data_IF_178535451634
#
_entry.id   IF_178535451634
#
_cell.length_a   1.000
_cell.length_b   1.000
_cell.length_c   1.000
_cell.angle_alpha   90.00
_cell.angle_beta   90.00
_cell.angle_gamma   90.00
#
_symmetry.space_group_name_H-M   'P 1'
#
loop_
_entity.id
_entity.type
_entity.pdbx_description
1 polymer ?
#
# COMPACT_ATOMS: atom_id res chain seq x y z
N UNK A 1 -16.47 -21.39 1.29
CA UNK A 1 -16.37 -21.27 3.05
C UNK A 1 -17.67 -22.06 3.30
N UNK A 2 -17.24 -23.62 3.55
CA UNK A 2 -17.61 -24.56 3.77
C UNK A 2 -18.85 -24.62 4.70
N UNK A 3 -20.41 -24.53 4.61
CA UNK A 3 -21.18 -24.27 5.61
C UNK A 3 -21.39 -25.60 6.38
N UNK A 4 -19.86 -25.97 6.90
CA UNK A 4 -20.26 -27.24 8.11
C UNK A 4 -21.52 -27.26 8.69
N UNK A 5 -22.36 -27.87 8.40
CA UNK A 5 -23.71 -28.53 9.62
C UNK A 5 -23.84 -28.21 10.73
N UNK A 6 -24.26 -27.62 11.71
CA UNK A 6 -24.34 -27.04 13.09
C UNK A 6 -24.01 -29.15 13.64
N UNK A 7 -22.74 -29.06 14.50
CA UNK A 7 -23.00 -30.77 14.85
C UNK A 7 -23.74 -31.11 15.99
N UNK A 8 -24.15 -32.48 15.53
CA UNK A 8 -25.35 -33.14 16.15
C UNK A 8 -24.42 -33.10 17.53
N UNK A 9 -24.57 -32.50 18.53
CA UNK A 9 -24.04 -32.85 20.44
C UNK A 9 -24.70 -34.25 20.95
N UNK A 10 -24.01 -35.03 21.58
CA UNK A 10 -24.51 -36.00 22.54
C UNK A 10 -24.93 -35.05 23.60
N UNK A 11 -23.88 -34.19 24.13
CA UNK A 11 -24.33 -33.48 25.44
C UNK A 11 -24.42 -31.86 25.60
N UNK A 12 -25.17 -31.37 26.01
CA UNK A 12 -25.20 -29.89 26.61
C UNK A 12 -23.35 -29.40 27.26
N UNK A 13 -22.64 -30.23 27.32
CA UNK A 13 -21.37 -30.42 27.77
C UNK A 13 -20.43 -30.14 26.79
N UNK A 14 -20.59 -30.95 25.59
CA UNK A 14 -19.92 -30.87 24.52
C UNK A 14 -20.18 -29.70 23.41
N UNK A 15 -21.88 -29.36 23.52
CA UNK A 15 -21.98 -28.50 22.40
C UNK A 15 -21.31 -27.11 23.34
N UNK A 16 -21.39 -26.88 24.42
CA UNK A 16 -21.20 -25.86 25.33
C UNK A 16 -19.60 -25.26 25.33
N UNK A 17 -18.76 -26.57 25.26
CA UNK A 17 -17.01 -26.84 24.73
C UNK A 17 -16.98 -26.53 23.50
N UNK A 18 -17.35 -26.78 22.37
CA UNK A 18 -17.41 -26.59 21.61
C UNK A 18 -17.76 -25.04 20.40
N UNK A 19 -18.72 -24.58 21.24
CA UNK A 19 -18.85 -22.90 20.55
C UNK A 19 -18.12 -22.16 21.28
N UNK A 20 -17.14 -22.78 22.91
CA UNK A 20 -16.40 -22.02 23.26
C UNK A 20 -15.25 -21.70 22.63
N UNK A 21 -14.66 -23.00 22.45
CA UNK A 21 -13.44 -23.34 21.53
C UNK A 21 -13.86 -22.63 19.80
N UNK A 22 -15.11 -22.99 19.62
CA UNK A 22 -15.12 -22.15 18.24
C UNK A 22 -14.93 -20.59 18.37
N UNK A 23 -15.12 -19.75 19.25
CA UNK A 23 -15.89 -18.52 19.34
C UNK A 23 -14.14 -18.33 19.76
N UNK A 24 -13.23 -18.46 20.70
CA UNK A 24 -11.95 -18.92 21.05
C UNK A 24 -10.81 -18.38 19.70
N UNK A 25 -11.11 -19.61 18.83
CA UNK A 25 -10.42 -19.89 17.11
C UNK A 25 -10.93 -18.77 16.30
N UNK A 26 -12.28 -18.27 16.10
CA UNK A 26 -12.57 -16.80 15.35
C UNK A 26 -12.49 -15.69 16.37
N UNK A 27 -12.21 -15.71 17.14
CA UNK A 27 -11.46 -14.51 17.92
C UNK A 27 -9.73 -14.41 17.80
N UNK A 28 -9.03 -15.56 17.56
CA UNK A 28 -7.87 -15.59 17.40
C UNK A 28 -7.67 -14.68 15.82
N UNK A 29 -8.71 -15.48 14.93
CA UNK A 29 -8.18 -15.57 13.46
C UNK A 29 -8.26 -14.15 13.33
N UNK A 30 -9.74 -13.29 13.86
CA UNK A 30 -9.78 -11.98 13.61
C UNK A 30 -8.57 -10.99 13.99
N UNK A 31 -8.11 -11.56 15.50
CA UNK A 31 -6.71 -10.55 16.02
C UNK A 31 -5.55 -10.54 14.43
N UNK A 32 -5.56 -12.18 14.56
CA UNK A 32 -4.40 -12.16 13.31
C UNK A 32 -4.57 -11.25 11.96
N UNK A 33 -5.72 -11.67 11.32
CA UNK A 33 -6.30 -11.07 10.13
C UNK A 33 -6.61 -9.26 10.53
N UNK A 34 -6.56 -9.05 11.53
CA UNK A 34 -6.45 -7.47 11.79
C UNK A 34 -5.60 -6.91 12.12
N UNK A 35 -4.36 -7.65 12.71
CA UNK A 35 -3.19 -6.80 13.12
C UNK A 35 -2.06 -7.20 11.71
N UNK A 36 -2.21 -8.38 11.09
CA UNK A 36 -1.66 -8.54 8.98
C UNK A 36 -2.13 -6.91 8.53
N UNK A 37 -2.97 -6.70 8.54
CA UNK A 37 -4.14 -5.62 7.72
C UNK A 37 -3.47 -4.55 8.36
N UNK A 38 -3.39 -4.39 9.28
CA UNK A 38 -2.35 -2.53 9.78
C UNK A 38 -0.97 -3.07 9.38
N UNK A 39 -0.44 -4.26 9.56
CA UNK A 39 1.15 -4.28 8.68
C UNK A 39 1.22 -4.00 7.27
N UNK A 40 0.00 -4.53 6.82
CA UNK A 40 -0.38 -3.93 5.20
C UNK A 40 -0.44 -2.39 5.42
N UNK A 41 -0.86 -1.96 5.62
CA UNK A 41 -1.44 -0.80 5.44
C UNK A 41 -0.39 0.16 5.78
N UNK A 42 0.17 -0.03 7.31
CA UNK A 42 1.88 0.61 7.51
C UNK A 42 2.48 0.52 6.11
N UNK A 43 3.02 -0.40 5.89
CA UNK A 43 3.98 -0.99 4.59
C UNK A 43 3.58 0.02 3.26
N UNK A 44 2.22 0.00 3.21
CA UNK A 44 1.76 0.46 2.25
C UNK A 44 1.66 2.58 2.26
N UNK A 45 2.24 2.75 3.48
CA UNK A 45 1.91 4.24 3.71
C UNK A 45 3.38 4.72 3.50
N UNK A 46 4.52 3.93 3.73
CA UNK A 46 6.24 3.67 3.49
C UNK A 46 6.25 3.82 2.31
N UNK A 47 6.03 2.83 1.79
CA UNK A 47 6.31 2.91 0.28
C UNK A 47 5.53 3.37 -0.82
N UNK A 48 4.28 4.42 -0.70
CA UNK A 48 4.08 5.29 -1.00
C UNK A 48 4.93 6.68 -0.77
N UNK A 49 5.10 6.92 0.31
CA UNK A 49 6.31 7.82 0.44
C UNK A 49 7.37 7.77 0.23
N UNK A 50 8.09 6.48 0.24
CA UNK A 50 8.98 6.59 -0.64
C UNK A 50 9.04 6.58 -2.36
N UNK A 51 8.00 6.27 -2.90
CA UNK A 51 7.38 6.29 -4.27
C UNK A 51 7.38 8.26 -4.67
N UNK A 52 6.74 8.56 -3.88
CA UNK A 52 6.87 10.31 -3.80
C UNK A 52 7.92 10.79 -3.43
N UNK A 53 8.56 10.29 -2.78
CA UNK A 53 10.48 10.69 -2.45
C UNK A 53 10.93 11.06 -3.91
N UNK A 54 11.16 9.57 -4.83
CA UNK A 54 11.32 9.59 -6.21
C UNK A 54 10.64 10.57 -7.06
N UNK A 55 9.89 10.92 -6.97
CA UNK A 55 9.52 11.54 -7.84
C UNK A 55 9.80 12.94 -7.74
N UNK A 56 9.59 13.70 -6.10
CA UNK A 56 10.20 14.63 -6.62
C UNK A 56 11.61 14.83 -6.61
N UNK A 57 12.05 13.86 -6.50
CA UNK A 57 13.81 13.86 -6.83
C UNK A 57 14.30 13.67 -8.54
N UNK A 58 13.43 13.12 -8.97
CA UNK A 58 13.12 12.73 -10.34
C UNK A 58 12.60 14.26 -11.00
N UNK A 59 11.62 14.86 -10.65
CA UNK A 59 11.13 16.54 -10.75
C UNK A 59 12.10 17.66 -10.34
N UNK A 60 12.69 17.45 -9.60
CA UNK A 60 13.70 18.11 -9.10
C UNK A 60 14.95 18.25 -10.37
N UNK A 61 15.36 17.05 -10.35
CA UNK A 61 16.88 16.80 -11.16
C UNK A 61 16.57 17.04 -12.93
N UNK A 62 14.82 16.72 -12.99
CA UNK A 62 14.45 17.10 -14.29
C UNK A 62 14.29 18.79 -14.48
N UNK A 63 14.05 19.52 -13.32
CA UNK A 63 14.04 21.09 -13.60
C UNK A 63 15.34 21.34 -13.84
N UNK A 64 16.42 20.91 -12.79
CA UNK A 64 17.73 21.39 -13.50
C UNK A 64 18.21 21.21 -14.75
N UNK A 65 17.78 20.19 -15.64
CA UNK A 65 18.43 20.06 -17.10
C UNK A 65 17.26 21.09 -17.50
N UNK A 66 16.76 21.92 -17.34
CA UNK A 66 15.42 22.85 -17.90
C UNK A 66 16.04 24.65 -17.43
N UNK A 67 16.99 24.98 -17.16
CA UNK A 67 17.27 25.92 -16.93
C UNK A 67 18.63 25.79 -17.42
N UNK A 68 18.35 26.90 -18.91
CA UNK A 68 19.74 27.65 -19.84
C UNK A 68 20.98 28.56 -18.31
N UNK A 69 22.42 28.02 -18.63
CA UNK A 69 22.56 28.81 -17.21
C UNK A 69 22.61 30.42 -17.66
N UNK A 70 22.99 31.44 -16.52
CA UNK A 70 22.71 32.36 -16.60
C UNK A 70 23.87 33.34 -17.36
N UNK A 71 24.65 32.77 -18.00
CA UNK A 71 25.70 33.11 -18.92
C UNK A 71 25.69 33.26 -20.74
N UNK A 72 24.63 32.73 -20.87
CA UNK A 72 24.54 32.73 -22.36
C UNK A 72 23.19 33.73 -23.08
N UNK A 73 23.50 35.26 -22.93
CA UNK A 73 23.09 35.99 -23.45
C UNK A 73 23.37 35.80 -24.75
N UNK A 74 22.62 34.97 -25.70
CA UNK A 74 22.49 34.93 -27.38
C UNK A 74 21.48 35.59 -28.04
N UNK A 75 21.43 36.48 -28.39
CA UNK A 75 20.80 36.69 -29.41
C UNK A 75 19.40 36.44 -29.94
N UNK A 76 18.79 37.90 -30.31
CA UNK A 76 17.35 37.56 -30.82
C UNK A 76 17.60 37.48 -32.18
N UNK A 77 18.03 35.94 -32.68
CA UNK A 77 17.49 35.15 -34.16
C UNK A 77 17.71 33.65 -33.79
N UNK A 78 16.47 33.04 -34.43
CA UNK A 78 16.65 31.41 -34.42
C UNK A 78 16.16 31.11 -33.15
N UNK A 79 15.02 30.46 -33.19
CA UNK A 79 14.10 29.63 -34.16
C UNK A 79 14.18 28.17 -34.09
N UNK A 80 12.79 28.13 -33.89
CA UNK A 80 12.70 26.28 -33.70
C UNK A 80 12.67 25.81 -32.44
N UNK A 81 11.77 25.62 -32.17
CA UNK A 81 10.92 24.29 -31.14
C UNK A 81 11.74 23.02 -31.78
N UNK A 82 12.16 22.38 -30.62
CA UNK A 82 12.25 20.98 -30.66
C UNK A 82 11.84 19.73 -29.81
N UNK A 83 11.05 19.75 -29.92
CA UNK A 83 9.99 18.70 -29.34
C UNK A 83 10.29 17.27 -29.84
N UNK A 84 10.28 16.18 -28.83
CA UNK A 84 11.34 14.56 -28.86
C UNK A 84 11.21 14.16 -30.11
N UNK A 85 12.32 12.96 -30.04
CA UNK A 85 11.90 11.80 -29.41
C UNK A 85 12.43 11.46 -28.78
#
# INVERSE_FOLDING_TARGET
>A
MDGEGIPDFSSLKEETAYWKELSLKYKQSFQEARDELVEFQEGSRELEAELEAQLVQAACSGSYWVLPSPGTLRDINTGYFLFSP
#
